data_IF_477620087385
#
_entry.id   IF_477620087385
#
_cell.length_a   1.000
_cell.length_b   1.000
_cell.length_c   1.000
_cell.angle_alpha   90.00
_cell.angle_beta   90.00
_cell.angle_gamma   90.00
#
_symmetry.space_group_name_H-M   'P 1'
#
loop_
_entity.id
_entity.type
_entity.pdbx_description
1 polymer ?
#
# COMPACT_ATOMS: atom_id res chain seq x y z
N UNK A 1 -17.48 -15.70 -9.78
CA UNK A 1 -16.88 -16.96 -10.62
C UNK A 1 -16.56 -17.66 -9.83
N UNK A 2 -15.46 -17.64 -8.69
CA UNK A 2 -14.68 -18.90 -8.12
C UNK A 2 -16.01 -19.88 -7.33
N UNK A 3 -16.10 -19.06 -6.53
CA UNK A 3 -17.00 -19.39 -5.52
C UNK A 3 -18.85 -19.86 -6.46
N UNK A 4 -19.00 -19.55 -7.25
CA UNK A 4 -20.24 -19.53 -7.75
C UNK A 4 -19.96 -21.22 -8.56
N UNK A 5 -18.83 -21.56 -8.95
CA UNK A 5 -18.03 -22.91 -9.48
C UNK A 5 -17.62 -23.60 -9.03
N UNK A 6 -18.34 -23.51 -7.04
CA UNK A 6 -17.99 -24.81 -6.33
C UNK A 6 -16.41 -25.28 -6.06
N UNK A 7 -15.21 -23.95 -6.59
CA UNK A 7 -14.21 -24.42 -6.71
C UNK A 7 -13.28 -23.63 -5.43
N UNK A 8 -12.30 -24.98 -5.23
CA UNK A 8 -11.44 -24.78 -3.86
C UNK A 8 -10.21 -23.43 -3.95
N UNK A 9 -11.00 -22.42 -3.04
CA UNK A 9 -9.80 -21.43 -3.07
C UNK A 9 -9.54 -21.44 -1.70
N UNK A 10 -8.43 -20.33 -1.73
CA UNK A 10 -7.15 -19.19 -0.54
C UNK A 10 -7.30 -18.34 -1.24
N UNK A 11 -8.17 -16.70 -0.55
CA UNK A 11 -7.53 -15.35 -1.52
C UNK A 11 -7.01 -14.84 -0.47
N UNK A 12 -5.96 -14.22 -1.03
CA UNK A 12 -4.81 -13.85 -0.05
C UNK A 12 -5.10 -11.97 -0.30
N UNK A 13 -5.14 -11.56 0.95
CA UNK A 13 -5.28 -10.05 0.87
C UNK A 13 -3.92 -9.91 1.57
N UNK A 14 -2.96 -9.29 0.76
CA UNK A 14 -1.51 -8.74 0.88
C UNK A 14 -1.20 -7.78 1.24
N UNK A 15 -2.07 -6.51 1.23
CA UNK A 15 -2.25 -5.40 1.47
C UNK A 15 -1.15 -4.45 0.15
N UNK A 16 -0.16 -3.82 0.96
CA UNK A 16 0.85 -2.73 0.20
C UNK A 16 2.12 -3.39 -0.10
N UNK A 17 2.52 -3.26 -1.75
CA UNK A 17 3.63 -4.26 -1.47
C UNK A 17 4.66 -2.89 -1.49
N UNK A 18 5.87 -3.38 -0.66
CA UNK A 18 7.30 -2.21 -0.12
C UNK A 18 7.83 -1.96 -1.59
N UNK A 19 8.00 -2.78 -2.66
CA UNK A 19 8.69 -2.77 -3.74
C UNK A 19 8.31 -1.40 -4.80
N UNK A 20 7.06 -1.67 -4.53
CA UNK A 20 6.01 -0.95 -5.53
C UNK A 20 6.10 0.65 -5.12
N UNK A 21 5.54 0.53 -3.40
CA UNK A 21 5.14 2.03 -2.85
C UNK A 21 6.59 2.76 -2.60
N UNK A 22 7.31 1.85 -1.53
CA UNK A 22 8.02 2.46 -0.93
C UNK A 22 9.43 2.94 -1.79
N UNK A 23 9.80 2.83 -3.38
CA UNK A 23 10.54 3.96 -4.00
C UNK A 23 10.57 5.05 -3.97
N UNK A 24 9.21 5.28 -4.24
CA UNK A 24 8.61 6.95 -4.49
C UNK A 24 8.05 6.70 -3.25
N UNK A 25 7.93 6.68 -1.73
CA UNK A 25 7.23 7.11 -0.68
C UNK A 25 5.87 7.42 -0.93
N UNK A 26 4.79 6.33 -1.61
CA UNK A 26 3.45 6.28 -1.95
C UNK A 26 3.38 7.94 -2.57
N UNK A 27 4.13 8.19 -3.33
CA UNK A 27 4.29 9.42 -4.08
C UNK A 27 3.71 9.04 -5.78
N UNK A 28 2.50 9.46 -6.38
CA UNK A 28 2.29 9.44 -8.12
C UNK A 28 3.34 9.74 -8.81
N UNK A 29 4.12 8.84 -9.78
CA UNK A 29 4.95 9.66 -10.51
C UNK A 29 6.20 9.59 -10.75
N UNK A 30 6.32 9.49 -8.87
CA UNK A 30 8.08 9.40 -8.61
C UNK A 30 8.84 7.72 -9.01
N UNK A 31 9.83 8.04 -9.42
CA UNK A 31 10.73 6.52 -9.33
C UNK A 31 11.59 6.91 -8.18
N UNK A 32 12.13 7.49 -7.59
CA UNK A 32 12.76 7.47 -6.37
C UNK A 32 12.32 8.37 -5.35
N UNK A 33 12.24 8.17 -3.84
CA UNK A 33 12.17 8.58 -2.89
C UNK A 33 12.02 10.02 -2.88
N UNK A 34 11.34 11.36 -2.47
CA UNK A 34 11.88 12.48 -2.39
C UNK A 34 12.36 13.00 -1.64
N UNK A 35 13.39 14.24 -2.05
CA UNK A 35 14.51 14.64 -1.58
C UNK A 35 13.76 16.00 -0.62
N UNK A 36 12.60 16.79 -1.40
CA UNK A 36 12.63 18.41 -0.75
C UNK A 36 11.12 18.38 -0.73
N UNK A 37 10.27 18.08 -1.53
CA UNK A 37 8.39 17.98 -0.89
C UNK A 37 7.77 16.54 -1.00
N UNK A 38 6.58 16.59 -0.14
CA UNK A 38 5.98 15.08 -0.57
C UNK A 38 4.87 15.80 0.03
N UNK A 39 3.86 14.85 -0.87
CA UNK A 39 2.64 14.94 -0.50
C UNK A 39 1.41 14.16 0.45
N UNK A 40 0.94 14.46 1.05
CA UNK A 40 -0.12 14.00 2.71
C UNK A 40 -1.12 14.08 1.99
N UNK A 41 -2.01 12.22 1.74
CA UNK A 41 -3.31 12.22 1.73
C UNK A 41 -4.30 12.80 2.52
N UNK A 42 -5.36 13.27 2.99
CA UNK A 42 -6.09 13.60 4.08
C UNK A 42 -5.24 14.00 4.84
N UNK A 43 -5.18 13.33 6.33
CA UNK A 43 -4.38 13.86 7.91
C UNK A 43 -3.22 13.08 7.82
N UNK A 44 -3.18 12.15 6.59
CA UNK A 44 -1.88 11.24 6.47
C UNK A 44 -1.42 10.16 7.87
N UNK A 45 -2.38 9.98 8.80
CA UNK A 45 -2.67 9.24 10.15
C UNK A 45 -3.56 7.72 9.66
N UNK A 46 -3.56 7.36 8.70
CA UNK A 46 -4.56 6.40 8.33
C UNK A 46 -3.27 5.05 7.87
N UNK A 47 -3.70 4.15 8.91
CA UNK A 47 -2.54 3.21 8.98
C UNK A 47 -2.55 2.38 7.85
N UNK A 48 -1.45 1.78 6.99
CA UNK A 48 -1.27 0.75 6.13
C UNK A 48 -0.69 -0.05 6.86
N UNK A 49 -0.77 -1.45 5.77
CA UNK A 49 0.20 -2.48 6.08
C UNK A 49 1.13 -2.61 4.95
N UNK A 50 2.57 -2.98 5.11
CA UNK A 50 3.04 -2.92 4.07
C UNK A 50 4.36 -4.28 4.34
N UNK A 51 3.81 -5.20 3.10
CA UNK A 51 4.62 -6.33 3.01
C UNK A 51 5.77 -6.54 2.02
N UNK A 52 6.80 -7.14 2.00
CA UNK A 52 7.59 -7.74 1.11
C UNK A 52 7.09 -8.63 0.11
N UNK A 53 7.38 -8.53 -1.26
CA UNK A 53 6.92 -9.07 -2.33
C UNK A 53 7.22 -11.09 -1.71
N UNK A 54 8.68 -11.20 -1.52
CA UNK A 54 8.99 -12.23 -1.10
C UNK A 54 7.66 -12.89 0.53
N UNK A 55 8.37 -12.48 1.37
CA UNK A 55 6.95 -13.02 2.29
C UNK A 55 6.12 -12.89 1.42
N UNK A 56 5.03 -12.45 0.77
CA UNK A 56 3.67 -12.80 0.55
C UNK A 56 3.87 -14.05 -0.25
N UNK A 57 4.61 -14.45 -1.21
CA UNK A 57 5.16 -15.33 -2.05
C UNK A 57 5.18 -16.30 -1.01
N UNK A 58 6.20 -16.82 -0.27
CA UNK A 58 6.05 -17.11 0.99
C UNK A 58 5.06 -17.93 2.08
N UNK A 59 4.37 -16.88 2.12
CA UNK A 59 3.12 -17.14 2.68
C UNK A 59 1.70 -17.74 1.95
N UNK A 60 2.03 -17.22 0.63
CA UNK A 60 1.19 -17.62 -0.65
C UNK A 60 1.35 -19.45 -0.78
N UNK A 61 2.46 -20.04 -1.11
CA UNK A 61 2.77 -20.88 -1.33
C UNK A 61 1.96 -22.06 0.24
N UNK A 62 2.35 -21.71 1.41
CA UNK A 62 2.38 -22.02 2.42
C UNK A 62 1.31 -22.39 2.95
N UNK A 63 0.01 -21.72 2.01
CA UNK A 63 -1.29 -21.92 1.93
C UNK A 63 -1.61 -22.62 1.28
N UNK A 64 -1.33 -23.10 0.31
CA UNK A 64 -1.91 -24.36 -0.90
C UNK A 64 -2.74 -25.83 -0.26
N UNK A 65 -1.18 -26.44 0.44
CA UNK A 65 -2.08 -27.69 1.76
C UNK A 65 -2.27 -27.11 2.77
N UNK A 66 -2.43 -26.06 3.41
CA UNK A 66 -3.11 -25.37 4.54
C UNK A 66 -4.64 -25.76 4.39
N UNK A 67 -5.56 -26.45 5.37
CA UNK A 67 -6.92 -26.89 5.44
C UNK A 67 -7.48 -25.81 6.33
N UNK A 68 -6.62 -24.96 6.93
CA UNK A 68 -7.48 -24.21 7.33
C UNK A 68 -7.77 -22.74 7.16
N UNK A 69 -7.39 -22.52 5.65
CA UNK A 69 -6.78 -21.76 4.52
C UNK A 69 -8.38 -21.95 3.50
N UNK A 70 -8.80 -23.12 3.68
CA UNK A 70 -9.51 -23.76 2.50
C UNK A 70 -10.83 -22.93 2.15
N UNK A 71 -11.58 -22.57 1.44
CA UNK A 71 -12.18 -21.42 1.02
C UNK A 71 -12.63 -20.35 2.28
N UNK A 72 -11.34 -19.95 2.28
CA UNK A 72 -11.51 -18.60 3.53
C UNK A 72 -11.04 -17.58 2.57
N UNK A 73 -10.43 -16.48 3.24
CA UNK A 73 -9.65 -14.88 3.11
C UNK A 73 -8.58 -14.92 4.16
N UNK A 74 -7.41 -14.93 4.03
CA UNK A 74 -5.97 -14.87 4.77
C UNK A 74 -5.90 -13.93 4.79
N UNK A 75 -5.80 -12.63 5.73
CA UNK A 75 -5.06 -11.31 6.01
C UNK A 75 -3.57 -11.23 6.50
N UNK A 76 -2.77 -10.68 5.21
CA UNK A 76 -1.37 -10.87 6.01
C UNK A 76 -1.31 -9.78 6.35
N UNK A 77 -1.54 -9.78 8.09
CA UNK A 77 -1.04 -8.26 9.02
C UNK A 77 -0.41 -8.57 9.99
N UNK A 78 0.63 -8.27 9.95
CA UNK A 78 2.12 -8.44 10.39
C UNK A 78 2.12 -6.74 10.93
N UNK A 79 1.96 -7.33 12.28
CA UNK A 79 1.42 -6.14 13.68
C UNK A 79 3.23 -4.61 12.93
N UNK A 80 4.12 -5.58 13.26
CA UNK A 80 4.83 -4.79 13.09
C UNK A 80 5.27 -3.56 11.73
N UNK A 81 4.12 -4.13 10.32
CA UNK A 81 4.14 -3.63 9.30
C UNK A 81 3.52 -2.57 9.29
N UNK A 82 2.67 -2.17 10.15
CA UNK A 82 1.27 -0.93 10.50
C UNK A 82 2.06 0.34 10.66
N UNK A 83 1.97 1.06 9.51
CA UNK A 83 2.70 2.72 9.38
C UNK A 83 1.58 3.46 8.73
N UNK A 84 0.92 4.56 9.12
CA UNK A 84 0.96 6.23 8.34
C UNK A 84 1.80 6.59 7.49
N UNK A 85 0.95 7.27 6.50
CA UNK A 85 2.41 7.78 5.22
C UNK A 85 3.05 8.74 6.57
N UNK A 86 2.48 9.61 7.34
CA UNK A 86 3.29 10.35 8.38
C UNK A 86 4.58 9.92 9.02
N UNK A 87 3.97 8.45 9.80
CA UNK A 87 5.09 8.07 10.54
C UNK A 87 6.64 7.36 8.90
N UNK A 88 5.98 6.86 7.14
CA UNK A 88 6.66 6.52 6.62
C UNK A 88 8.09 7.96 6.08
N UNK A 89 7.10 9.20 6.13
CA UNK A 89 7.66 10.44 6.00
C UNK A 89 8.77 10.72 6.90
N UNK A 90 8.42 10.75 8.47
CA UNK A 90 9.10 10.66 9.73
C UNK A 90 10.60 9.89 9.46
N UNK A 91 10.41 8.70 8.95
CA UNK A 91 11.44 7.68 8.83
C UNK A 91 12.11 7.78 7.39
N UNK A 92 11.65 8.26 6.48
CA UNK A 92 12.45 9.11 5.70
C UNK A 92 13.39 10.23 6.23
N UNK A 93 12.54 11.04 6.71
CA UNK A 93 13.34 12.31 6.78
C UNK A 93 14.16 11.86 7.98
N UNK A 94 14.35 11.38 8.94
CA UNK A 94 15.30 10.26 9.72
C UNK A 94 16.79 9.94 9.08
N UNK A 95 16.06 9.45 8.06
CA UNK A 95 17.40 8.97 7.23
C UNK A 95 18.28 9.72 6.59
N UNK A 96 17.45 10.73 5.49
CA UNK A 96 17.74 11.99 4.97
C UNK A 96 18.94 12.77 5.67
N UNK A 97 18.47 12.85 7.22
CA UNK A 97 18.74 13.78 7.79
C UNK A 97 18.48 15.72 7.37
N UNK A 98 17.10 15.17 7.01
CA UNK A 98 16.46 16.83 6.23
C UNK A 98 14.78 16.72 6.39
N UNK A 99 14.41 17.56 6.49
CA UNK A 99 12.80 17.76 6.71
C UNK A 99 12.22 17.78 5.14
N UNK A 100 11.41 17.08 4.85
CA UNK A 100 10.39 17.64 3.67
C UNK A 100 9.41 18.39 3.75
N UNK A 101 9.38 19.37 2.83
CA UNK A 101 8.26 20.39 2.63
C UNK A 101 6.72 19.57 2.59
N UNK A 102 6.04 19.17 3.27
CA UNK A 102 4.62 18.50 3.66
C UNK A 102 3.42 19.59 2.49
N UNK A 103 2.60 18.88 2.01
CA UNK A 103 1.47 19.53 1.05
C UNK A 103 0.77 18.60 1.42
N UNK A 104 -0.17 18.93 1.89
CA UNK A 104 -1.56 17.53 2.25
C UNK A 104 -2.62 18.14 0.75
N UNK A 105 -2.88 16.85 0.82
CA UNK A 105 -4.17 16.45 -0.52
C UNK A 105 -5.49 16.31 0.12
N UNK A 106 -6.52 17.32 0.97
CA UNK A 106 -8.26 16.75 0.93
C UNK A 106 -8.86 15.84 0.04
N UNK A 107 -9.55 14.87 0.82
CA UNK A 107 -10.27 14.45 0.24
C UNK A 107 -11.06 13.88 -1.02
N UNK A 108 -11.79 15.60 -0.73
CA UNK A 108 -12.90 16.14 -1.71
C UNK A 108 -11.87 16.79 -3.01
N UNK A 109 -10.59 17.32 -2.65
CA UNK A 109 -9.72 17.55 -3.68
C UNK A 109 -9.47 16.26 -4.70
N UNK A 110 -8.80 14.83 -3.84
CA UNK A 110 -8.63 13.87 -4.36
C UNK A 110 -9.63 13.48 -5.10
N UNK A 111 -10.89 13.53 -4.57
CA UNK A 111 -11.61 13.09 -5.55
C UNK A 111 -12.41 13.24 -7.02
N UNK A 112 -12.06 15.01 -6.88
CA UNK A 112 -12.07 15.85 -8.11
C UNK A 112 -10.30 15.27 -8.94
N UNK A 113 -9.45 15.56 -8.78
CA UNK A 113 -8.50 15.02 -9.45
C UNK A 113 -8.38 13.70 -10.25
N UNK A 114 -9.35 12.67 -8.99
CA UNK A 114 -9.02 11.60 -9.63
C UNK A 114 -10.34 11.16 -11.07
N UNK A 115 -11.24 12.22 -10.86
CA UNK A 115 -12.41 12.30 -11.99
C UNK A 115 -12.27 13.38 -12.86
N UNK A 116 -11.02 14.28 -13.08
CA UNK A 116 -10.48 14.86 -13.90
C UNK A 116 -9.83 14.12 -14.74
N UNK A 117 -9.08 13.24 -14.24
CA UNK A 117 -7.27 12.40 -14.92
C UNK A 117 -8.74 11.09 -15.94
N UNK A 118 -10.11 11.25 -15.25
CA UNK A 118 -10.48 10.21 -16.11
C UNK A 118 -11.19 10.56 -17.41
N UNK A 119 -10.72 11.99 -18.03
CA UNK A 119 -11.69 12.54 -19.10
C UNK A 119 -10.44 13.03 -20.23
N UNK A 120 -9.29 12.69 -19.76
CA UNK A 120 -8.02 12.70 -21.09
C UNK A 120 -7.49 11.31 -21.15
N UNK A 121 -8.09 10.57 -21.78
CA UNK A 121 -7.36 9.26 -22.37
C UNK A 121 -8.20 9.02 -23.54
N UNK A 122 -7.24 10.33 -24.55
CA UNK A 122 -7.96 9.58 -26.20
C UNK A 122 -6.20 9.36 -26.65
#
# INVERSE_FOLDING_TARGET
>A
MVKAERILYTCICCNFFLKILFPSLVQSGLNAPPSDKVTIFGDGNTKGIFVKENDVAAFTISTVDEPRTLNKVLYLKPLENVYSLNELVEMWETKIRKKLQKSHVLEEELIKKIEGNTLTSD
#
